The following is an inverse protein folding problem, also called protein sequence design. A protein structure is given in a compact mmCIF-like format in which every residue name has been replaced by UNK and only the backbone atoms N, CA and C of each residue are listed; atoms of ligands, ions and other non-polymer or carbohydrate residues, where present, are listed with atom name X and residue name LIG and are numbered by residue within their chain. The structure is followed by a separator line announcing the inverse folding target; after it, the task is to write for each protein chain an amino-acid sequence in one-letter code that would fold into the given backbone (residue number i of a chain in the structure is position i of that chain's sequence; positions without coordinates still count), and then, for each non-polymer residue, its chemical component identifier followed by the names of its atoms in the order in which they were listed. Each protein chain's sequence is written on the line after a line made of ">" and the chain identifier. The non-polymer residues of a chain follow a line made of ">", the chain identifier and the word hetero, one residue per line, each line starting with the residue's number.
data_IF_499364477952
#
_entry.id   IF_499364477952
#
_cell.length_a   1.000
_cell.length_b   1.000
_cell.length_c   1.000
_cell.angle_alpha   90.00
_cell.angle_beta   90.00
_cell.angle_gamma   90.00
#
_symmetry.space_group_name_H-M   'P 1'
#
loop_
_entity.id
_entity.type
_entity.pdbx_description
1 polymer ?
#
# COMPACT_ATOMS: atom_id res chain seq x y z
N UNK A 1 -24.33 48.16 20.71
CA UNK A 1 -23.55 46.88 20.86
C UNK A 1 -23.94 45.24 20.92
N UNK A 2 -23.61 44.71 19.65
CA UNK A 2 -24.46 43.42 18.99
C UNK A 2 -23.22 42.97 19.20
N UNK A 3 -23.89 41.89 20.44
CA UNK A 3 -23.26 40.42 20.55
C UNK A 3 -23.01 39.61 19.16
N UNK A 4 -22.16 39.76 18.44
CA UNK A 4 -21.98 38.77 17.31
C UNK A 4 -21.41 37.30 18.47
N UNK A 5 -22.41 36.35 18.36
CA UNK A 5 -22.45 35.20 18.81
C UNK A 5 -21.34 34.74 17.93
N UNK A 6 -20.21 34.20 18.28
CA UNK A 6 -18.95 33.35 17.47
C UNK A 6 -19.56 31.97 17.45
N UNK A 7 -19.78 31.41 16.32
CA UNK A 7 -20.24 30.26 16.05
C UNK A 7 -19.06 29.03 17.10
N UNK A 8 -19.94 28.26 17.91
CA UNK A 8 -19.36 26.88 18.74
C UNK A 8 -18.46 26.53 17.92
N UNK A 9 -17.27 26.80 17.91
CA UNK A 9 -16.60 25.66 16.98
C UNK A 9 -15.90 24.56 17.63
N UNK A 10 -16.86 23.49 17.34
CA UNK A 10 -17.13 22.01 18.25
C UNK A 10 -15.80 21.86 18.15
N UNK A 11 -14.81 21.71 19.48
CA UNK A 11 -13.92 20.98 20.30
C UNK A 11 -13.29 20.10 19.34
N UNK A 12 -12.74 20.38 18.78
CA UNK A 12 -11.59 19.06 17.66
C UNK A 12 -11.23 18.22 18.75
N UNK A 13 -12.01 16.94 18.10
CA UNK A 13 -11.53 15.22 18.87
C UNK A 13 -10.25 15.31 19.23
N UNK A 14 -9.50 15.81 17.96
CA UNK A 14 -7.80 15.61 17.98
C UNK A 14 -7.19 16.91 17.82
N UNK A 15 -6.65 17.57 18.85
CA UNK A 15 -5.68 18.85 18.94
C UNK A 15 -4.37 19.15 17.51
N UNK A 16 -3.95 17.70 17.60
CA UNK A 16 -2.44 18.03 16.61
C UNK A 16 -2.68 17.23 15.27
N UNK A 17 -2.61 18.53 14.25
CA UNK A 17 -2.82 18.26 13.39
C UNK A 17 -2.05 16.76 12.34
N UNK A 18 -1.06 16.22 12.52
CA UNK A 18 -0.03 14.92 12.62
C UNK A 18 -1.70 13.76 13.23
N UNK A 19 -1.42 13.84 14.60
CA UNK A 19 -2.21 12.99 15.00
C UNK A 19 -3.72 12.77 14.33
N UNK A 20 -4.33 13.42 13.75
CA UNK A 20 -5.43 13.71 12.46
C UNK A 20 -5.49 13.18 11.62
N UNK A 21 -4.48 13.50 10.14
CA UNK A 21 -4.05 12.97 9.53
C UNK A 21 -3.31 11.19 9.57
N UNK A 22 -3.22 11.37 10.49
CA UNK A 22 -2.17 9.81 11.10
C UNK A 22 -3.95 8.88 11.06
N UNK A 23 -4.86 8.98 12.47
CA UNK A 23 -5.78 8.26 12.22
C UNK A 23 -6.74 8.29 11.01
N UNK A 24 -6.88 9.35 10.54
CA UNK A 24 -7.59 9.28 9.26
C UNK A 24 -6.90 8.72 8.14
N UNK A 25 -5.88 8.98 7.76
CA UNK A 25 -5.19 8.05 6.86
C UNK A 25 -5.27 6.35 7.38
N UNK A 26 -4.99 5.81 8.45
CA UNK A 26 -5.36 4.52 9.11
C UNK A 26 -6.68 4.26 8.63
N UNK A 27 -7.52 4.85 9.45
CA UNK A 27 -9.00 4.75 9.02
C UNK A 27 -9.70 4.31 7.82
N UNK A 28 -9.00 5.54 6.71
CA UNK A 28 -8.92 5.32 5.30
C UNK A 28 -8.46 3.94 5.01
N UNK A 29 -7.62 3.91 4.88
CA UNK A 29 -6.50 2.60 4.64
C UNK A 29 -7.46 1.22 5.11
N UNK A 30 -7.74 1.12 6.62
CA UNK A 30 -8.68 0.28 7.02
C UNK A 30 -9.97 -0.29 5.82
N UNK A 31 -10.43 1.26 5.83
CA UNK A 31 -11.81 1.08 5.27
C UNK A 31 -11.61 0.65 3.66
N UNK A 32 -10.48 0.97 3.04
CA UNK A 32 -10.25 -0.02 1.51
C UNK A 32 -9.74 -0.92 1.81
N UNK A 33 -9.14 -1.57 2.41
CA UNK A 33 -8.85 -3.19 2.50
C UNK A 33 -9.96 -3.51 3.11
N UNK A 34 -10.78 -3.40 3.76
CA UNK A 34 -12.06 -4.16 4.16
C UNK A 34 -13.21 -4.31 3.11
N UNK A 35 -13.33 -2.65 2.62
CA UNK A 35 -14.29 -3.01 1.34
C UNK A 35 -13.87 -3.56 0.28
N UNK A 36 -12.31 -3.68 0.03
CA UNK A 36 -11.86 -4.27 -1.04
C UNK A 36 -11.94 -5.82 -1.03
N UNK A 37 -11.77 -6.33 0.28
CA UNK A 37 -11.33 -7.27 0.69
C UNK A 37 -11.55 -8.61 -0.21
N UNK A 38 -12.62 -9.11 -0.46
CA UNK A 38 -13.05 -9.62 -2.06
C UNK A 38 -12.44 -9.77 -2.84
N UNK A 39 -12.07 -8.46 -3.37
CA UNK A 39 -11.35 -8.73 -4.68
C UNK A 39 -10.20 -9.22 -4.62
N UNK A 40 -9.29 -8.94 -3.56
CA UNK A 40 -8.21 -8.79 -3.32
C UNK A 40 -8.10 -10.62 -2.80
N UNK A 41 -8.95 -11.11 -2.42
CA UNK A 41 -8.83 -13.03 -2.00
C UNK A 41 -9.29 -13.26 -3.50
N UNK A 42 -10.35 -12.98 -4.01
CA UNK A 42 -10.58 -13.45 -5.36
C UNK A 42 -8.97 -13.21 -6.37
N UNK A 43 -8.66 -12.13 -6.43
CA UNK A 43 -7.61 -12.06 -6.70
C UNK A 43 -6.59 -13.42 -6.78
N UNK A 44 -6.01 -13.40 -5.51
CA UNK A 44 -5.35 -14.69 -4.80
C UNK A 44 -5.21 -15.88 -5.22
N UNK A 45 -7.02 -16.28 -5.65
CA UNK A 45 -7.19 -17.83 -5.89
C UNK A 45 -7.02 -17.71 -7.47
N UNK A 46 -7.17 -16.41 -7.94
CA UNK A 46 -6.45 -17.15 -9.64
C UNK A 46 -5.58 -16.86 -9.66
N UNK A 47 -4.75 -16.65 -8.83
CA UNK A 47 -3.26 -16.72 -9.22
C UNK A 47 -2.50 -17.71 -8.39
N UNK A 48 -3.64 -18.78 -7.46
CA UNK A 48 -2.98 -19.64 -7.16
C UNK A 48 -2.77 -20.71 -7.86
N UNK A 49 -1.73 -21.95 -7.79
CA UNK A 49 -1.52 -22.60 -8.74
C UNK A 49 -2.34 -23.96 -8.20
N UNK A 50 -3.07 -23.92 -7.60
CA UNK A 50 -4.44 -25.01 -7.08
C UNK A 50 -6.05 -24.48 -8.08
N UNK A 51 -5.60 -23.50 -8.50
CA UNK A 51 -6.92 -22.87 -9.42
C UNK A 51 -8.24 -22.64 -8.50
N UNK A 52 -8.72 -21.68 -8.99
CA UNK A 52 -10.09 -20.60 -8.45
C UNK A 52 -10.60 -21.80 -6.96
N UNK A 53 -11.13 -22.68 -8.08
CA UNK A 53 -12.18 -23.69 -7.60
C UNK A 53 -11.35 -24.40 -6.17
N UNK A 54 -10.26 -24.73 -6.70
CA UNK A 54 -9.57 -25.65 -5.09
C UNK A 54 -8.85 -25.20 -4.39
N UNK A 55 -9.04 -23.31 -4.63
CA UNK A 55 -8.45 -22.20 -3.33
C UNK A 55 -9.72 -22.03 -2.68
N UNK A 56 -11.35 -22.26 -2.85
CA UNK A 56 -12.19 -21.72 -2.36
C UNK A 56 -13.22 -21.36 -2.78
N UNK A 57 -12.97 -20.62 -4.41
CA UNK A 57 -13.75 -20.16 -5.46
C UNK A 57 -14.71 -19.01 -4.54
N UNK A 58 -15.65 -18.98 -4.20
CA UNK A 58 -16.14 -17.53 -3.36
C UNK A 58 -16.69 -17.65 -1.70
N UNK A 59 -16.17 -19.05 -1.69
CA UNK A 59 -16.33 -19.46 -0.19
C UNK A 59 -15.74 -19.12 0.67
N UNK A 60 -15.91 -18.12 1.75
CA UNK A 60 -14.77 -17.53 2.76
C UNK A 60 -14.14 -16.80 2.44
N UNK A 61 -14.36 -15.17 1.31
CA UNK A 61 -13.66 -14.35 0.89
C UNK A 61 -13.00 -13.50 2.00
N UNK A 62 -13.16 -13.38 3.04
CA UNK A 62 -13.06 -12.60 3.69
C UNK A 62 -11.87 -13.88 4.99
N UNK A 63 -11.68 -15.04 4.61
CA UNK A 63 -10.56 -15.48 5.38
C UNK A 63 -9.06 -14.84 5.16
N UNK A 64 -8.09 -14.54 6.17
CA UNK A 64 -7.26 -13.64 6.03
C UNK A 64 -7.30 -12.13 6.79
N UNK A 65 -8.55 -11.68 6.82
CA UNK A 65 -8.55 -10.36 7.03
C UNK A 65 -7.58 -9.95 8.21
N UNK A 66 -7.90 -10.94 9.32
CA UNK A 66 -7.14 -10.38 10.83
C UNK A 66 -5.35 -9.78 10.23
N UNK A 67 -5.03 -10.50 9.59
CA UNK A 67 -3.41 -10.21 9.46
C UNK A 67 -3.07 -9.47 8.23
N UNK A 68 -4.15 -8.79 7.73
CA UNK A 68 -3.86 -7.91 6.74
C UNK A 68 -3.88 -6.09 7.66
N UNK A 69 -5.49 -5.85 8.97
CA UNK A 69 -5.66 -5.06 9.60
C UNK A 69 -4.17 -5.24 10.65
N UNK A 70 -3.93 -6.29 11.12
CA UNK A 70 -2.90 -5.93 12.07
C UNK A 70 -1.41 -5.79 11.19
N UNK A 71 -1.00 -6.29 9.89
CA UNK A 71 -0.42 -5.76 9.59
C UNK A 71 -0.01 -4.02 8.88
N UNK A 72 -1.28 -4.10 8.77
CA UNK A 72 -0.92 -2.56 7.69
C UNK A 72 -0.59 -1.30 8.89
N UNK A 73 -0.64 -1.15 10.49
CA UNK A 73 -0.30 -0.31 11.05
C UNK A 73 0.87 0.04 11.52
N UNK A 74 1.52 -1.18 11.41
CA UNK A 74 3.19 -1.62 11.77
C UNK A 74 3.62 -1.13 10.54
N UNK A 75 3.48 -1.81 9.28
CA UNK A 75 3.99 -1.62 8.29
C UNK A 75 4.03 0.13 7.63
N UNK A 76 2.89 0.53 7.56
CA UNK A 76 2.70 2.04 7.14
C UNK A 76 3.74 3.04 8.63
N UNK A 77 3.72 2.26 9.56
CA UNK A 77 4.51 3.18 10.75
C UNK A 77 6.34 3.03 10.40
N UNK A 78 6.37 1.71 10.21
CA UNK A 78 8.03 1.34 9.19
C UNK A 78 8.47 2.47 8.52
N UNK A 79 7.46 2.48 7.27
CA UNK A 79 7.43 3.40 6.12
C UNK A 79 7.82 5.19 6.39
N UNK A 80 6.82 5.45 7.28
CA UNK A 80 6.94 6.96 7.63
C UNK A 80 8.21 7.47 8.32
N UNK A 81 8.59 6.53 9.39
CA UNK A 81 9.22 6.73 10.22
C UNK A 81 10.93 6.60 9.23
N UNK A 82 10.94 5.81 8.25
CA UNK A 82 12.56 5.29 7.41
C UNK A 82 12.27 6.70 6.85
N UNK A 83 11.16 6.66 6.01
CA UNK A 83 10.72 8.22 5.11
C UNK A 83 11.54 9.51 5.93
N UNK A 84 10.89 9.55 6.78
CA UNK A 84 11.08 11.07 7.24
C UNK A 84 12.25 11.09 8.04
N UNK A 85 13.19 9.99 8.59
CA UNK A 85 14.54 10.02 8.77
C UNK A 85 15.47 9.83 7.58
N UNK A 86 15.26 9.63 6.36
CA UNK A 86 16.32 9.51 5.34
C UNK A 86 15.72 10.95 4.87
N UNK A 87 14.63 11.63 4.75
CA UNK A 87 14.24 13.10 3.94
C UNK A 87 15.36 13.98 5.28
N UNK A 88 14.94 13.60 6.24
CA UNK A 88 16.22 14.17 7.11
C UNK A 88 17.02 14.61 7.13
N UNK A 89 17.83 13.32 6.62
CA UNK A 89 19.19 12.98 6.75
C UNK A 89 19.87 13.98 5.42
N UNK A 90 19.43 14.11 4.25
CA UNK A 90 19.38 14.98 3.31
C UNK A 90 19.10 16.22 3.55
N UNK A 91 18.27 16.61 4.26
CA UNK A 91 17.72 18.13 4.25
C UNK A 91 18.96 18.58 4.52
N UNK A 92 19.25 19.70 4.92
CA UNK A 92 20.60 20.85 5.19
C UNK A 92 19.23 22.16 6.19
N UNK A 93 19.95 22.38 7.27
CA UNK A 93 19.09 23.16 8.19
C UNK A 93 18.89 24.82 7.75
N UNK A 94 18.14 24.91 6.80
CA UNK A 94 17.46 26.01 6.45
C UNK A 94 18.50 27.47 7.82
N UNK A 95 18.61 27.95 7.03
CA UNK A 95 19.08 29.74 8.56
C UNK A 95 17.92 30.83 8.51
N UNK A 96 17.38 30.15 7.92
CA UNK A 96 16.19 31.26 8.19
C UNK A 96 14.59 30.49 8.77
N UNK A 97 14.13 31.32 9.66
CA UNK A 97 13.52 30.62 10.79
C UNK A 97 12.02 31.29 9.85
N UNK A 98 11.32 30.12 9.95
CA UNK A 98 10.12 30.57 9.40
C UNK A 98 9.08 30.24 10.76
N UNK A 99 7.84 30.93 10.87
CA UNK A 99 6.79 31.19 11.53
C UNK A 99 5.66 30.63 11.10
N UNK A 100 5.07 29.64 12.14
CA UNK A 100 3.98 28.68 11.96
C UNK A 100 2.83 29.66 12.48
N UNK A 101 1.26 29.04 11.68
CA UNK A 101 -0.25 30.13 12.03
C UNK A 101 0.20 30.63 13.46
N UNK A 102 1.03 30.17 14.18
CA UNK A 102 1.07 30.42 16.19
C UNK A 102 1.85 31.48 16.17
N UNK A 103 2.89 31.88 15.01
CA UNK A 103 3.50 32.79 15.78
C UNK A 103 5.04 32.47 16.22
N UNK A 104 4.99 31.00 16.47
CA UNK A 104 6.69 30.43 16.58
C UNK A 104 6.88 29.73 15.77
N UNK A 105 8.20 30.13 16.33
CA UNK A 105 9.49 30.00 15.56
C UNK A 105 9.80 28.51 15.40
N UNK A 106 9.93 27.97 13.83
CA UNK A 106 10.36 26.97 13.40
C UNK A 106 11.39 26.42 12.31
N UNK A 107 12.49 25.76 12.09
CA UNK A 107 13.18 25.33 10.91
C UNK A 107 12.71 24.75 10.13
N UNK A 108 12.43 25.09 9.15
CA UNK A 108 12.10 24.33 8.08
C UNK A 108 13.23 23.48 7.62
N UNK A 109 13.67 22.03 7.47
CA UNK A 109 14.28 20.95 6.61
C UNK A 109 14.06 21.70 5.29
N UNK A 110 15.33 22.68 4.97
CA UNK A 110 15.17 22.05 3.01
C UNK A 110 15.83 21.64 2.05
N UNK A 111 15.12 20.74 1.70
CA UNK A 111 16.21 19.99 0.46
C UNK A 111 16.77 21.42 -0.86
N UNK A 112 17.79 20.45 -1.35
CA UNK A 112 17.89 21.39 -2.02
C UNK A 112 17.35 21.03 -3.61
N UNK A 113 16.78 22.11 -4.05
CA UNK A 113 15.58 22.14 -4.98
C UNK A 113 16.03 21.44 -6.20
N UNK A 114 17.25 20.95 -6.68
CA UNK A 114 17.67 20.24 -7.92
C UNK A 114 17.49 18.80 -7.37
N UNK A 115 17.85 18.19 -6.16
CA UNK A 115 18.12 17.03 -5.51
C UNK A 115 16.36 16.58 -4.39
N UNK A 116 15.78 17.29 -4.73
CA UNK A 116 14.16 17.06 -3.88
C UNK A 116 13.65 15.89 -3.87
N UNK A 117 13.60 15.55 -5.63
CA UNK A 117 12.93 14.54 -5.96
C UNK A 117 13.83 13.51 -6.36
N UNK A 118 14.70 12.99 -6.45
CA UNK A 118 15.91 12.55 -5.67
C UNK A 118 16.19 11.74 -4.54
N UNK A 119 15.98 12.92 -3.42
CA UNK A 119 15.68 12.63 -2.37
C UNK A 119 14.41 11.65 -1.67
N UNK A 120 13.70 12.39 -2.36
CA UNK A 120 11.95 11.67 -2.09
C UNK A 120 11.83 10.31 -2.76
N UNK A 121 12.27 10.15 -4.03
CA UNK A 121 12.75 8.97 -4.32
C UNK A 121 13.41 7.83 -4.10
N UNK A 122 14.44 8.42 -3.35
CA UNK A 122 15.46 7.39 -2.59
C UNK A 122 14.63 7.33 -0.80
N UNK A 123 14.23 7.84 -0.62
CA UNK A 123 14.01 7.58 0.55
C UNK A 123 12.12 6.92 0.95
N UNK A 124 11.59 7.03 -0.19
CA UNK A 124 10.29 6.38 -0.47
C UNK A 124 10.95 4.52 -0.58
N UNK A 125 11.95 4.44 -1.75
CA UNK A 125 12.05 3.32 -2.22
C UNK A 125 12.70 2.31 -0.77
N UNK A 126 13.45 3.31 0.21
CA UNK A 126 13.97 2.54 1.49
C UNK A 126 13.17 2.43 2.27
N UNK A 127 11.89 3.27 2.48
CA UNK A 127 10.95 3.11 3.68
C UNK A 127 10.03 2.69 2.70
N UNK A 128 9.91 1.72 1.57
CA UNK A 128 8.53 0.73 1.07
C UNK A 128 9.84 -0.37 1.28
N UNK A 129 10.87 -0.80 1.26
CA UNK A 129 12.49 -1.85 1.82
C UNK A 129 11.87 -2.04 3.06
N UNK A 130 11.73 -1.09 3.85
CA UNK A 130 11.77 -1.20 5.49
C UNK A 130 10.35 -1.75 5.45
N UNK A 131 9.44 -1.43 5.18
CA UNK A 131 7.76 -1.48 5.23
C UNK A 131 7.66 -3.17 4.96
N UNK A 132 8.09 -3.96 3.92
CA UNK A 132 8.35 -4.73 3.62
C UNK A 132 8.88 -5.84 4.81
N UNK A 133 9.38 -5.60 5.65
CA UNK A 133 9.80 -6.00 6.91
C UNK A 133 8.34 -6.79 7.90
N UNK A 134 7.91 -5.93 7.59
CA UNK A 134 6.30 -6.17 8.30
C UNK A 134 5.31 -6.75 7.50
N UNK A 135 4.93 -6.41 6.42
CA UNK A 135 4.16 -6.54 4.78
C UNK A 135 4.32 -7.88 4.49
N UNK A 136 5.97 -8.40 4.30
CA UNK A 136 5.95 -9.58 3.84
C UNK A 136 5.46 -11.24 4.72
N UNK A 137 5.86 -10.98 6.06
CA UNK A 137 5.39 -12.19 6.81
C UNK A 137 3.79 -12.23 7.07
N UNK A 138 3.12 -10.50 7.48
CA UNK A 138 1.81 -10.67 7.21
C UNK A 138 1.10 -10.84 6.08
N UNK A 139 1.42 -10.45 4.92
CA UNK A 139 0.91 -11.48 3.48
C UNK A 139 0.99 -12.67 3.38
N UNK A 140 2.05 -13.12 3.80
CA UNK A 140 2.25 -14.48 3.60
C UNK A 140 1.53 -15.44 4.23
N UNK A 141 1.27 -15.00 5.62
CA UNK A 141 -0.07 -15.55 6.12
C UNK A 141 -1.54 -15.16 5.78
N UNK A 142 -1.56 -13.99 4.84
CA UNK A 142 -2.94 -13.63 4.41
C UNK A 142 -2.71 -14.32 3.10
N UNK A 143 -1.86 -14.71 2.70
CA UNK A 143 -2.13 -15.03 1.31
C UNK A 143 -2.49 -16.89 1.44
N UNK A 144 -2.24 -17.76 2.38
CA UNK A 144 -2.07 -18.78 2.54
C UNK A 144 -3.52 -19.11 3.06
N UNK A 145 -4.41 -17.98 3.80
CA UNK A 145 -5.48 -17.80 4.44
C UNK A 145 -6.44 -17.85 3.37
N UNK A 146 -6.61 -16.91 2.36
CA UNK A 146 -6.84 -16.31 1.47
C UNK A 146 -7.38 -17.52 -0.06
N UNK A 147 -6.22 -18.42 -0.19
CA UNK A 147 -6.31 -19.51 -0.82
C UNK A 147 -6.69 -20.88 -0.13
N UNK A 148 -7.24 -20.68 1.05
CA UNK A 148 -7.95 -21.89 2.03
C UNK A 148 -6.74 -23.10 2.04
N UNK A 149 -5.86 -22.61 2.15
CA UNK A 149 -4.13 -23.47 2.74
C UNK A 149 -4.72 -23.97 4.15
N UNK A 150 -5.01 -23.01 4.67
CA UNK A 150 -5.21 -22.88 6.23
C UNK A 150 -6.90 -21.84 6.45
N UNK A 151 -7.94 -22.62 7.55
CA UNK A 151 -9.04 -22.18 7.44
C UNK A 151 -9.16 -20.66 8.30
N UNK A 152 -7.56 -19.80 8.86
CA UNK A 152 -7.61 -18.86 9.15
C UNK A 152 -6.20 -18.24 9.19
N UNK A 153 -6.41 -16.64 9.66
CA UNK A 153 -4.73 -16.23 9.62
C UNK A 153 -3.97 -17.13 10.96
N UNK A 154 -5.01 -16.79 11.74
CA UNK A 154 -4.32 -17.49 13.28
C UNK A 154 -3.77 -18.95 12.61
N UNK A 155 -4.25 -20.12 12.51
CA UNK A 155 -3.95 -21.36 11.76
C UNK A 155 -2.96 -20.98 11.05
N UNK A 156 -2.88 -20.25 10.07
CA UNK A 156 -1.31 -20.09 9.56
C UNK A 156 -0.23 -20.17 9.89
N UNK A 157 -0.75 -19.00 11.08
CA UNK A 157 0.54 -18.52 11.03
C UNK A 157 1.28 -19.29 12.43
N UNK A 158 0.36 -20.24 13.44
CA UNK A 158 0.25 -21.41 14.17
C UNK A 158 1.26 -22.17 13.29
N UNK A 159 1.23 -22.98 12.25
CA UNK A 159 1.28 -23.92 11.66
C UNK A 159 2.84 -23.37 10.58
N UNK A 160 3.17 -21.98 10.59
CA UNK A 160 4.28 -21.90 9.94
C UNK A 160 5.35 -22.03 11.72
N UNK A 161 5.02 -20.84 12.64
CA UNK A 161 5.71 -21.04 13.91
C UNK A 161 6.05 -22.68 14.57
N UNK A 162 4.97 -23.16 14.29
CA UNK A 162 5.47 -24.54 14.85
C UNK A 162 6.15 -25.70 14.29
N UNK A 163 6.58 -25.54 13.00
CA UNK A 163 7.74 -25.63 12.58
C UNK A 163 9.53 -25.32 12.90
N UNK A 164 9.31 -24.40 14.18
CA UNK A 164 10.51 -24.66 14.61
C UNK A 164 10.57 -25.61 15.90
N UNK A 165 9.85 -26.63 15.92
CA UNK A 165 9.58 -28.26 16.51
C UNK A 165 10.55 -28.69 15.78
N UNK A 166 10.04 -28.72 14.20
CA UNK A 166 10.34 -30.19 13.82
C UNK A 166 11.54 -29.76 12.93
N UNK A 167 11.92 -28.15 12.30
CA UNK A 167 12.54 -27.95 11.33
C UNK A 167 14.25 -26.91 12.30
N UNK A 168 13.77 -25.94 12.51
CA UNK A 168 14.67 -24.92 12.86
C UNK A 168 14.28 -23.53 12.84
N UNK A 169 14.52 -22.55 13.86
CA UNK A 169 13.75 -21.03 13.60
C UNK A 169 14.36 -20.34 12.35
N UNK A 170 15.57 -20.74 11.75
CA UNK A 170 15.59 -20.22 10.64
C UNK A 170 14.86 -20.67 9.71
N UNK A 171 14.22 -21.95 9.77
CA UNK A 171 13.21 -22.36 8.48
C UNK A 171 12.26 -21.35 8.64
N UNK A 172 11.54 -20.84 10.20
CA UNK A 172 10.48 -20.17 10.23
C UNK A 172 10.72 -18.76 9.48
N UNK A 173 11.79 -18.34 9.73
CA UNK A 173 12.09 -16.97 9.18
C UNK A 173 11.96 -17.12 7.58
N UNK A 174 12.90 -18.15 7.36
CA UNK A 174 12.52 -18.48 5.90
C UNK A 174 11.52 -18.85 5.43
N UNK A 175 10.16 -18.98 5.77
CA UNK A 175 8.77 -19.35 5.69
C UNK A 175 8.67 -18.16 5.36
N UNK A 176 8.61 -17.25 6.31
CA UNK A 176 7.43 -15.75 7.08
C UNK A 176 7.97 -14.98 5.88
N UNK A 177 9.44 -14.80 5.57
CA UNK A 177 10.02 -14.12 4.41
C UNK A 177 10.10 -14.76 2.73
N UNK A 178 9.32 -16.13 2.71
CA UNK A 178 9.05 -15.94 1.50
C UNK A 178 8.42 -15.24 0.59
N UNK A 179 9.12 -15.06 -0.71
CA UNK A 179 8.49 -14.07 -1.94
C UNK A 179 9.47 -12.70 -1.39
N UNK A 180 10.01 -12.30 -0.58
CA UNK A 180 10.64 -10.83 0.20
C UNK A 180 11.59 -10.46 -1.06
N UNK A 181 12.55 -11.15 -2.34
CA UNK A 181 12.68 -10.21 -3.37
C UNK A 181 11.97 -9.67 -4.27
N UNK A 182 11.23 -11.17 -4.47
CA UNK A 182 9.99 -11.02 -5.41
C UNK A 182 8.93 -9.58 -5.32
N UNK A 183 8.50 -9.33 -4.23
CA UNK A 183 8.10 -8.26 -3.35
C UNK A 183 8.83 -7.01 -3.67
N UNK A 184 9.72 -6.53 -3.22
CA UNK A 184 10.55 -5.90 -4.07
C UNK A 184 10.98 -5.92 -5.28
N UNK A 185 11.19 -6.72 -6.22
CA UNK A 185 11.57 -6.41 -7.74
C UNK A 185 10.02 -6.37 -8.41
N UNK A 186 8.83 -6.34 -8.01
CA UNK A 186 7.14 -6.17 -8.29
C UNK A 186 7.23 -4.55 -7.89
N UNK A 187 7.98 -4.24 -6.81
CA UNK A 187 7.31 -2.66 -6.40
C UNK A 187 7.90 -1.67 -7.99
N UNK A 188 9.50 -2.24 -8.37
CA UNK A 188 9.97 -1.04 -8.30
C UNK A 188 9.38 -0.52 -10.12
N UNK A 189 9.15 -1.96 -10.81
CA UNK A 189 8.70 -1.34 -12.17
C UNK A 189 7.08 -0.74 -11.82
N UNK A 190 6.11 -1.25 -11.14
CA UNK A 190 5.04 -0.55 -10.58
C UNK A 190 5.29 0.90 -10.44
N UNK A 191 6.20 1.11 -9.58
CA UNK A 191 6.03 2.75 -9.32
C UNK A 191 7.15 3.54 -10.44
N UNK A 192 7.71 3.09 -11.56
CA UNK A 192 8.50 3.58 -12.76
C UNK A 192 7.25 3.63 -13.61
N UNK A 193 6.39 2.90 -13.60
CA UNK A 193 5.28 3.11 -14.45
C UNK A 193 4.11 4.08 -14.15
N UNK A 194 4.00 3.82 -13.30
CA UNK A 194 2.69 4.66 -12.37
C UNK A 194 2.86 5.77 -11.79
N UNK A 195 4.29 6.24 -11.86
CA UNK A 195 4.54 8.39 -11.30
C UNK A 195 4.79 8.47 -12.54
N UNK A 196 5.50 8.42 -13.65
CA UNK A 196 5.80 8.85 -15.02
C UNK A 196 4.18 9.20 -15.36
N UNK A 197 3.58 8.39 -15.77
CA UNK A 197 2.34 8.38 -16.19
C UNK A 197 1.37 9.36 -15.37
N UNK A 198 1.48 8.98 -14.31
CA UNK A 198 0.29 10.13 -13.54
C UNK A 198 0.96 11.60 -13.89
N UNK A 199 2.16 11.69 -13.55
CA UNK A 199 2.79 12.94 -13.92
C UNK A 199 2.16 13.82 -15.08
N UNK A 200 2.58 12.65 -16.60
CA UNK A 200 2.23 12.74 -17.62
C UNK A 200 0.66 13.49 -17.70
N UNK A 201 -0.44 12.64 -17.27
CA UNK A 201 -1.84 12.73 -17.17
C UNK A 201 -2.37 13.90 -16.62
N UNK A 202 -1.61 14.44 -15.57
CA UNK A 202 -1.77 15.86 -14.91
C UNK A 202 -1.41 17.01 -15.74
N UNK A 203 0.31 16.99 -16.33
CA UNK A 203 0.08 17.90 -17.23
C UNK A 203 -0.81 18.40 -18.10
N UNK A 204 -1.10 16.84 -19.20
CA UNK A 204 -2.42 16.84 -19.65
C UNK A 204 -2.98 17.45 -19.59
N UNK A 205 -4.27 17.15 -18.05
CA UNK A 205 -4.91 18.06 -17.79
C UNK A 205 -5.04 19.45 -17.57
N UNK A 206 -4.01 20.33 -17.19
CA UNK A 206 -3.82 21.24 -16.67
C UNK A 206 -3.36 21.96 -17.87
N UNK A 207 -2.90 20.88 -19.33
CA UNK A 207 -2.51 21.87 -20.73
C UNK A 207 -4.22 21.80 -21.13
N UNK A 208 -4.97 21.31 -20.84
CA UNK A 208 -6.15 21.30 -21.86
C UNK A 208 -7.19 22.43 -20.47
N UNK A 209 -7.36 22.31 -19.42
CA UNK A 209 -7.99 23.51 -18.50
C UNK A 209 -7.17 25.07 -18.31
N UNK A 210 -6.13 25.05 -19.04
CA UNK A 210 -5.69 26.20 -18.61
C UNK A 210 -5.06 26.60 -17.22
N UNK A 211 -5.27 25.36 -16.73
CA UNK A 211 -5.36 25.85 -14.62
C UNK A 211 -3.27 24.91 -14.78
N UNK A 212 -2.86 25.69 -13.56
CA UNK A 212 -1.58 25.38 -13.07
C UNK A 212 -1.52 23.89 -12.22
N UNK A 213 -2.18 23.40 -11.63
CA UNK A 213 -2.53 22.60 -10.62
C UNK A 213 -3.62 21.66 -11.13
N UNK A 214 -4.16 20.40 -11.01
CA UNK A 214 -4.89 19.67 -10.48
C UNK A 214 -5.29 19.84 -9.48
N UNK A 215 -7.31 19.35 -9.24
CA UNK A 215 -7.85 19.53 -7.90
C UNK A 215 -7.74 18.18 -7.09
N UNK A 216 -7.20 18.22 -6.20
CA UNK A 216 -7.23 16.75 -5.65
C UNK A 216 -7.82 15.31 -6.26
N UNK A 217 -9.67 16.14 -6.25
CA UNK A 217 -9.89 14.97 -7.20
C UNK A 217 -9.84 13.99 -8.57
N UNK A 218 -9.65 15.32 -8.76
CA UNK A 218 -8.99 14.89 -10.28
C UNK A 218 -7.56 14.21 -10.34
N UNK A 219 -6.71 14.52 -9.67
CA UNK A 219 -5.63 14.11 -9.55
C UNK A 219 -5.52 12.87 -9.31
N UNK A 220 -6.43 12.24 -7.92
CA UNK A 220 -6.93 10.80 -7.42
C UNK A 220 -7.29 10.11 -8.67
N UNK A 221 -7.95 10.82 -9.32
CA UNK A 221 -8.72 9.97 -10.95
C UNK A 221 -7.49 9.73 -11.61
N UNK A 222 -6.79 10.48 -12.24
CA UNK A 222 -5.92 10.55 -12.53
C UNK A 222 -4.68 9.14 -12.38
N UNK A 223 -4.73 9.06 -10.92
CA UNK A 223 -3.68 8.09 -10.13
C UNK A 223 -4.61 7.06 -10.09
N UNK A 224 -5.65 6.79 -10.41
CA UNK A 224 -6.12 5.54 -10.50
C UNK A 224 -5.96 4.54 -11.69
N UNK A 225 -6.59 5.77 -12.81
CA UNK A 225 -5.93 5.19 -14.27
C UNK A 225 -4.34 4.73 -14.42
N UNK A 226 -3.37 5.89 -14.32
CA UNK A 226 -2.21 5.69 -13.88
C UNK A 226 -1.62 4.35 -13.39
N UNK A 227 -2.24 4.21 -11.95
CA UNK A 227 -2.12 2.57 -11.29
C UNK A 227 -2.99 1.65 -12.21
N UNK A 228 -4.18 1.59 -12.89
CA UNK A 228 -4.78 0.92 -13.37
C UNK A 228 -3.68 0.01 -14.45
N UNK A 229 -2.94 1.39 -15.53
CA UNK A 229 -2.14 1.23 -16.49
C UNK A 229 -0.65 -0.05 -15.71
N UNK A 230 -0.39 0.70 -14.72
CA UNK A 230 0.63 0.39 -14.10
C UNK A 230 0.34 -1.31 -13.37
N UNK A 231 -0.46 -1.60 -12.88
CA UNK A 231 -1.40 -2.87 -12.33
C UNK A 231 -1.44 -3.82 -13.26
N UNK A 232 -1.87 -3.62 -14.46
CA UNK A 232 -1.79 -4.58 -15.61
C UNK A 232 -0.61 -4.60 -16.34
N UNK A 233 0.42 -3.90 -16.75
CA UNK A 233 1.58 -4.67 -16.96
C UNK A 233 2.49 -4.71 -15.94
N UNK A 234 2.44 -4.94 -14.93
CA UNK A 234 3.47 -5.84 -13.66
C UNK A 234 2.54 -6.93 -13.18
N UNK A 235 1.33 -7.17 -13.69
CA UNK A 235 0.23 -8.80 -13.44
C UNK A 235 1.16 -9.62 -13.31
N UNK A 236 1.88 -9.62 -14.44
CA UNK A 236 3.07 -11.54 -14.04
C UNK A 236 3.92 -11.52 -13.02
N UNK A 237 4.35 -10.08 -12.57
CA UNK A 237 5.41 -10.30 -11.97
C UNK A 237 4.38 -10.56 -10.72
N UNK A 238 3.67 -10.16 -10.37
CA UNK A 238 2.24 -9.96 -9.21
C UNK A 238 2.09 -11.53 -9.12
N UNK A 239 1.58 -12.27 -9.80
CA UNK A 239 1.25 -14.22 -10.41
C UNK A 239 2.58 -14.68 -9.49
N UNK A 240 3.58 -14.14 -10.78
CA UNK A 240 4.69 -14.59 -9.43
C UNK A 240 5.16 -14.51 -8.34
N UNK A 241 4.89 -13.54 -7.75
CA UNK A 241 5.06 -13.79 -6.03
C UNK A 241 3.97 -14.36 -5.47
N UNK A 242 2.74 -14.15 -5.98
CA UNK A 242 1.78 -15.02 -5.29
C UNK A 242 1.94 -16.38 -5.35
N UNK A 243 2.39 -16.98 -6.51
CA UNK A 243 2.46 -18.14 -6.43
C UNK A 243 3.83 -18.53 -5.38
N UNK A 244 4.87 -17.78 -5.86
CA UNK A 244 6.07 -18.25 -4.95
C UNK A 244 5.50 -18.15 -3.46
N UNK A 245 4.81 -17.41 -2.39
CA UNK A 245 4.27 -17.70 -1.40
C UNK A 245 3.45 -18.83 -0.92
N UNK A 246 2.73 -18.74 -1.71
CA UNK A 246 1.57 -20.16 -1.74
C UNK A 246 2.57 -21.77 -2.03
N UNK A 247 3.25 -21.38 -2.58
CA UNK A 247 4.58 -22.55 -2.97
C UNK A 247 4.86 -23.52 -1.47
N UNK A 248 4.57 -24.91 -1.69
CA UNK A 248 4.78 -25.62 -0.29
C UNK A 248 6.15 -25.69 -0.36
N UNK A 249 7.22 -25.78 -1.59
CA UNK A 249 8.29 -25.42 -1.16
C UNK A 249 8.86 -24.47 -1.68
N UNK A 250 10.49 -24.17 -1.14
CA UNK A 250 10.95 -22.74 -1.52
C UNK A 250 11.87 -22.94 -2.83
N UNK A 251 11.11 -22.21 -4.36
CA UNK A 251 11.84 -22.52 -5.45
C UNK A 251 12.21 -20.98 -5.83
N UNK A 252 13.54 -21.78 -6.02
CA UNK A 252 14.29 -19.33 -7.01
C UNK A 252 13.11 -19.04 -8.04
N UNK A 253 13.09 -17.80 -8.24
CA UNK A 253 12.21 -17.28 -9.21
C UNK A 253 12.51 -17.67 -10.96
N UNK A 254 13.41 -18.11 -11.24
CA UNK A 254 13.39 -18.88 -12.78
C UNK A 254 12.87 -20.08 -12.66
N UNK A 255 12.94 -20.83 -11.43
CA UNK A 255 11.99 -22.17 -11.73
C UNK A 255 10.78 -22.12 -12.07
N UNK A 256 10.57 -21.55 -10.89
CA UNK A 256 8.64 -20.80 -10.86
C UNK A 256 8.30 -20.18 -12.03
N UNK A 257 9.14 -19.12 -12.77
CA UNK A 257 8.54 -18.82 -13.98
C UNK A 257 8.51 -20.38 -14.90
N UNK A 258 9.67 -20.73 -15.33
CA UNK A 258 9.60 -21.78 -16.33
C UNK A 258 8.63 -22.96 -15.72
N UNK A 259 8.39 -23.35 -14.72
CA UNK A 259 7.06 -24.48 -14.21
C UNK A 259 5.59 -23.15 -14.62
N UNK A 260 5.39 -22.21 -14.39
CA UNK A 260 4.47 -21.72 -14.89
C UNK A 260 3.90 -21.32 -16.37
N UNK A 261 4.82 -21.38 -17.07
CA UNK A 261 5.16 -21.23 -18.80
C UNK A 261 4.34 -22.97 -19.20
N UNK A 262 5.66 -23.71 -18.24
CA UNK A 262 5.61 -25.30 -18.68
C UNK A 262 3.58 -25.67 -18.48
N UNK A 263 3.57 -26.04 -17.28
CA UNK A 263 2.32 -26.49 -16.55
C UNK A 263 0.92 -25.44 -16.68
N UNK A 264 1.20 -24.33 -17.13
CA UNK A 264 -0.46 -23.42 -16.96
C UNK A 264 -0.46 -22.06 -18.35
N UNK A 265 0.63 -22.46 -19.03
CA UNK A 265 1.11 -21.61 -19.74
C UNK A 265 1.00 -19.80 -20.17
N UNK A 266 1.19 -19.05 -21.09
CA UNK A 266 1.71 -17.84 -21.22
C UNK A 266 0.66 -16.67 -20.14
N UNK A 267 -0.57 -17.70 -20.73
CA UNK A 267 -2.09 -16.74 -19.85
C UNK A 267 -2.55 -16.99 -18.37
N UNK A 268 -1.69 -17.99 -17.87
CA UNK A 268 -0.97 -17.79 -16.10
C UNK A 268 -0.77 -16.26 -15.77
N UNK A 269 0.43 -16.46 -16.46
CA UNK A 269 0.50 -14.78 -16.11
C UNK A 269 -0.40 -13.36 -15.90
N UNK A 270 -1.63 -13.61 -16.62
CA UNK A 270 -2.66 -12.62 -16.45
C UNK A 270 -3.99 -12.88 -15.84
N UNK A 271 -3.33 -13.54 -14.38
CA UNK A 271 -4.63 -14.30 -13.98
C UNK A 271 -4.83 -13.63 -12.68
N UNK A 272 -5.75 -12.86 -12.21
CA UNK A 272 -6.45 -12.13 -11.70
C UNK A 272 -6.14 -10.27 -11.95
N UNK A 273 -6.00 -10.52 -13.37
CA UNK A 273 -5.55 -9.34 -13.99
C UNK A 273 -7.18 -8.24 -13.58
N UNK A 274 -8.31 -8.73 -13.77
CA UNK A 274 -9.46 -7.93 -13.47
C UNK A 274 -9.77 -6.91 -12.52
N UNK A 275 -9.37 -8.55 -10.87
CA UNK A 275 -9.78 -8.04 -9.44
C UNK A 275 -8.44 -7.02 -9.27
N UNK A 276 -7.68 -7.14 -9.72
CA UNK A 276 -6.18 -6.04 -9.40
C UNK A 276 -6.03 -4.92 -10.08
N UNK A 277 -7.21 -4.91 -11.10
CA UNK A 277 -7.21 -3.68 -11.47
C UNK A 277 -8.34 -2.92 -10.82
N UNK A 278 -9.27 -3.43 -10.48
CA UNK A 278 -10.34 -2.93 -10.19
C UNK A 278 -10.33 -2.62 -8.83
N UNK A 279 -9.41 -3.28 -7.82
CA UNK A 279 -8.69 -3.19 -6.37
C UNK A 279 -7.83 -1.92 -6.66
N UNK A 280 -7.09 -1.00 -7.47
CA UNK A 280 -6.13 -0.08 -7.24
C UNK A 280 -7.44 1.18 -8.06
N UNK A 281 -8.09 0.67 -9.25
CA UNK A 281 -9.36 1.89 -9.36
C UNK A 281 -9.83 2.11 -8.68
N UNK A 282 -10.80 1.71 -8.12
CA UNK A 282 -11.90 1.51 -6.64
C UNK A 282 -11.25 2.40 -5.59
N UNK A 283 -9.95 1.66 -5.45
CA UNK A 283 -9.32 2.00 -3.77
C UNK A 283 -8.85 3.78 -3.95
N UNK A 284 -8.48 3.80 -4.70
CA UNK A 284 -8.19 5.20 -4.75
C UNK A 284 -9.22 6.35 -4.21
N UNK A 285 -10.48 5.93 -4.73
CA UNK A 285 -12.10 6.41 -4.65
C UNK A 285 -12.07 6.59 -2.97
N UNK A 286 -12.06 5.32 -2.65
CA UNK A 286 -12.55 5.01 -1.37
C UNK A 286 -11.96 5.66 -0.49
N UNK A 287 -10.59 5.33 -0.63
CA UNK A 287 -8.90 6.22 0.26
C UNK A 287 -9.38 7.53 0.92
N UNK A 288 -9.89 8.52 -0.81
CA UNK A 288 -9.96 9.82 -0.39
C UNK A 288 -11.17 10.19 0.23
N UNK A 289 -12.19 9.35 -0.02
CA UNK A 289 -13.52 9.56 0.04
C UNK A 289 -13.53 9.21 1.75
N UNK A 290 -13.40 8.46 2.17
CA UNK A 290 -13.01 7.74 3.80
C UNK A 290 -11.94 8.82 4.42
N UNK A 291 -10.85 9.13 4.09
CA UNK A 291 -9.52 10.00 4.59
C UNK A 291 -10.75 11.67 4.99
N UNK A 292 -10.82 12.14 3.65
CA UNK A 292 -12.06 12.83 3.75
C UNK A 292 -13.11 13.12 4.50
N UNK A 293 -13.97 11.99 4.48
CA UNK A 293 -15.15 11.97 6.17
C UNK A 293 -14.06 12.11 7.53
N UNK A 294 -13.23 11.22 7.72
CA UNK A 294 -12.58 11.14 8.85
C UNK A 294 -12.27 12.43 9.44
N UNK A 295 -11.14 13.04 8.47
CA UNK A 295 -10.42 14.53 8.30
C UNK A 295 -12.31 15.19 8.96
N UNK A 296 -13.47 15.50 8.15
CA UNK A 296 -13.86 16.38 9.04
C UNK A 296 -14.70 16.27 10.30
N UNK A 297 -15.20 14.89 10.31
CA UNK A 297 -15.45 14.07 11.36
C UNK A 297 -14.43 14.59 12.83
N UNK A 298 -13.30 14.43 12.48
CA UNK A 298 -11.90 14.71 13.83
C UNK A 298 -11.82 16.15 13.84
N UNK A 299 -12.99 17.26 13.04
CA UNK A 299 -13.01 18.87 13.39
C UNK A 299 -11.61 19.26 12.46
N UNK A 300 -11.26 18.76 11.23
CA UNK A 300 -10.94 19.22 10.11
C UNK A 300 -11.55 20.02 9.21
N UNK A 301 -11.69 21.63 9.44
CA UNK A 301 -12.54 22.57 8.55
C UNK A 301 -11.62 22.49 7.26
N UNK A 302 -12.40 22.27 6.08
CA UNK A 302 -12.10 22.19 4.80
C UNK A 302 -11.16 23.85 4.68
N UNK A 303 -10.55 23.66 4.44
CA UNK A 303 -9.71 25.32 3.73
C UNK A 303 -9.92 24.90 1.82
N UNK A 304 -11.10 25.04 1.83
CA UNK A 304 -11.19 25.35 0.09
C UNK A 304 -10.95 26.37 -0.75
#
# INVERSE_FOLDING_TARGET
>A
MQHVLEPDRGRAWVESPYLRSLIAGGLAGTTVDLSLYPLDTLKTRLQSSAGFAASGGFTGIYRGVGSAIVGSAPGAALFFITYDSLKRSFARPQSTIQYNAEGKPYKEDVIDPGNQALVHMLAASVGEVAACAVRVPTEVVKQRAQASQHPSSLSALTYILNQRHTRSLVHVWKELYRGWSITIIREVPFTIIQFPLWEALKHYRCSQTGRKEVTGMEGGLLGSVAGAVAAGLTTPLDVLKTRMMLAKEKQPMFVMLSAILKDSGPRAFFAGIGPRIGWISVGGAIFLGSYQWASNTMGGVDDS
#
